data_IF_699179912880
#
_entry.id   IF_699179912880
#
_cell.length_a   1.000
_cell.length_b   1.000
_cell.length_c   1.000
_cell.angle_alpha   90.00
_cell.angle_beta   90.00
_cell.angle_gamma   90.00
#
_symmetry.space_group_name_H-M   'P 1'
#
loop_
_entity.id
_entity.type
_entity.pdbx_description
1 polymer ?
#
# COMPACT_ATOMS: atom_id res chain seq x y z
N UNK A 1 -12.89 20.79 18.02
CA UNK A 1 -11.85 20.56 17.45
C UNK A 1 -11.00 21.56 17.10
N UNK A 2 -9.85 21.19 18.14
CA UNK A 2 -8.31 22.40 17.48
C UNK A 2 -7.89 21.87 16.10
N UNK A 3 -7.63 22.57 15.63
CA UNK A 3 -7.41 22.66 13.48
C UNK A 3 -5.66 21.42 13.62
N UNK A 4 -5.11 21.61 12.59
CA UNK A 4 -4.24 20.94 12.57
C UNK A 4 -2.90 21.87 12.28
N UNK A 5 -2.95 23.41 12.32
CA UNK A 5 -2.57 24.29 13.11
C UNK A 5 -2.68 25.69 14.01
N UNK A 6 -2.16 26.26 14.77
CA UNK A 6 -2.28 27.27 15.79
C UNK A 6 -1.75 28.48 15.13
N UNK A 7 -2.65 29.81 15.16
CA UNK A 7 -1.18 31.09 15.55
C UNK A 7 -0.65 31.17 16.44
N UNK A 8 0.83 31.78 16.21
CA UNK A 8 1.47 32.35 17.14
C UNK A 8 1.65 33.72 16.48
N UNK A 9 1.24 34.83 17.27
CA UNK A 9 1.96 35.98 17.34
C UNK A 9 3.05 36.25 17.46
N UNK A 10 3.89 36.76 16.83
CA UNK A 10 5.18 37.11 18.11
C UNK A 10 5.25 38.31 17.42
N UNK A 11 6.69 38.94 18.14
CA UNK A 11 7.09 40.39 17.83
C UNK A 11 7.34 40.59 16.17
N UNK A 12 7.73 39.92 15.55
CA UNK A 12 8.20 39.22 14.52
C UNK A 12 6.95 39.20 13.39
N UNK A 13 5.43 38.78 13.72
CA UNK A 13 4.49 38.84 13.05
C UNK A 13 3.71 37.38 13.52
N UNK A 14 2.72 36.68 12.87
CA UNK A 14 1.79 35.87 12.70
C UNK A 14 2.44 34.92 12.02
N UNK A 15 3.02 33.84 12.79
CA UNK A 15 3.43 32.21 12.61
C UNK A 15 2.32 30.90 12.87
N UNK A 16 2.36 30.58 12.08
CA UNK A 16 1.62 28.96 11.90
C UNK A 16 2.43 28.33 12.02
N UNK A 17 2.30 27.33 13.35
CA UNK A 17 2.46 26.57 13.58
C UNK A 17 2.07 25.17 13.93
N UNK A 18 2.33 23.90 13.63
CA UNK A 18 1.64 22.88 13.54
C UNK A 18 1.37 22.78 14.79
N UNK A 19 0.11 21.62 15.31
CA UNK A 19 -0.44 21.22 16.61
C UNK A 19 0.64 19.71 16.88
N UNK A 20 1.04 19.80 18.06
CA UNK A 20 2.25 18.55 18.45
C UNK A 20 0.96 16.99 17.79
N UNK A 21 -0.09 17.21 18.03
CA UNK A 21 -1.19 16.28 18.40
C UNK A 21 -1.19 15.41 16.81
N UNK A 22 -1.14 16.61 15.97
CA UNK A 22 -1.27 16.20 14.72
C UNK A 22 -0.02 15.49 14.03
N UNK A 23 1.22 16.02 14.55
CA UNK A 23 2.45 15.01 14.20
C UNK A 23 2.44 13.87 14.72
N UNK A 24 1.96 13.68 16.14
CA UNK A 24 1.55 12.40 16.53
C UNK A 24 0.44 11.59 15.50
N UNK A 25 -0.63 11.81 15.42
CA UNK A 25 -1.77 11.39 14.67
C UNK A 25 -0.85 10.99 13.28
N UNK A 26 0.23 11.66 12.47
CA UNK A 26 0.42 11.43 11.54
C UNK A 26 1.76 10.09 11.45
N UNK A 27 2.25 9.95 12.74
CA UNK A 27 3.21 8.94 13.21
C UNK A 27 2.54 8.43 13.31
N UNK A 28 1.42 7.72 13.78
CA UNK A 28 0.65 6.70 14.21
C UNK A 28 -0.06 5.69 12.93
N UNK A 29 -0.76 6.79 12.18
CA UNK A 29 -0.96 6.13 10.67
C UNK A 29 0.03 5.51 10.18
N UNK A 30 1.42 6.12 10.18
CA UNK A 30 2.54 5.49 9.38
C UNK A 30 2.82 4.60 9.82
N UNK A 31 3.12 4.44 11.20
CA UNK A 31 3.18 2.84 11.74
C UNK A 31 2.02 1.91 11.68
N UNK A 32 0.74 2.33 11.38
CA UNK A 32 -0.40 1.58 11.24
C UNK A 32 -0.10 0.80 9.49
N UNK A 33 0.02 1.83 8.80
CA UNK A 33 0.31 1.17 8.02
C UNK A 33 1.07 0.31 7.08
N UNK A 34 2.24 0.47 7.75
CA UNK A 34 3.59 -0.54 7.84
C UNK A 34 3.18 -1.72 8.42
N UNK A 35 2.82 -1.83 9.55
CA UNK A 35 2.27 -3.15 10.05
C UNK A 35 1.38 -3.60 9.02
N UNK A 36 0.19 -3.26 8.81
CA UNK A 36 -0.86 -3.47 7.57
C UNK A 36 0.27 -4.69 6.29
N UNK A 37 1.63 -4.15 6.14
CA UNK A 37 2.14 -4.75 4.96
C UNK A 37 2.78 -6.49 5.60
N UNK A 38 2.77 -6.40 7.03
CA UNK A 38 3.49 -7.43 7.17
C UNK A 38 2.38 -9.06 7.44
N UNK A 39 0.91 -8.53 7.11
CA UNK A 39 -0.41 -9.20 7.49
C UNK A 39 -0.71 -9.47 5.75
N UNK A 40 0.16 -9.53 5.05
CA UNK A 40 -0.23 -9.57 3.34
C UNK A 40 -1.20 -8.96 2.88
N UNK A 41 -1.44 -7.60 3.36
CA UNK A 41 -2.72 -6.20 2.70
C UNK A 41 -2.25 -5.67 1.73
N UNK A 42 -0.68 -6.14 0.77
CA UNK A 42 -0.22 -5.97 -0.06
C UNK A 42 -0.33 -6.82 -1.22
N UNK A 43 -0.72 -6.60 -2.21
CA UNK A 43 -0.60 -7.44 -3.43
C UNK A 43 0.75 -8.24 -3.84
N UNK A 44 1.67 -7.57 -3.29
CA UNK A 44 3.40 -7.75 -3.96
C UNK A 44 3.47 -8.64 -2.06
N UNK A 45 3.04 -8.20 -1.37
CA UNK A 45 2.90 -9.64 0.20
C UNK A 45 2.29 -10.65 -0.04
N UNK A 46 1.77 -11.08 -1.07
CA UNK A 46 0.89 -11.98 -1.18
C UNK A 46 1.87 -12.72 -2.30
N UNK A 47 2.29 -14.30 -1.96
CA UNK A 47 2.86 -15.08 -2.62
C UNK A 47 1.88 -15.38 -3.65
N UNK A 48 3.12 -15.31 -4.89
CA UNK A 48 1.97 -15.60 -6.47
C UNK A 48 1.61 -17.11 -6.17
N UNK A 49 0.39 -17.50 -6.59
CA UNK A 49 -0.23 -18.80 -6.10
C UNK A 49 -0.14 -18.84 -7.99
N UNK A 50 0.57 -19.94 -7.76
CA UNK A 50 1.17 -20.43 -9.21
C UNK A 50 0.14 -22.03 -8.92
N UNK A 51 -0.62 -21.54 -9.95
CA UNK A 51 -1.36 -23.72 -10.49
C UNK A 51 -0.39 -23.96 -11.34
N UNK A 52 0.17 -25.19 -10.10
CA UNK A 52 0.38 -26.44 -11.35
C UNK A 52 -0.04 -27.14 -12.23
N UNK A 53 -1.33 -26.64 -12.27
CA UNK A 53 -2.12 -27.22 -13.66
C UNK A 53 -0.73 -28.03 -14.69
N UNK A 54 -0.95 -28.82 -14.73
CA UNK A 54 -0.23 -29.30 -16.77
C UNK A 54 -0.86 -28.23 -17.32
N UNK A 55 0.37 -27.63 -18.39
CA UNK A 55 0.32 -27.02 -19.34
C UNK A 55 -0.73 -27.73 -20.18
N UNK A 56 -2.17 -26.95 -20.15
CA UNK A 56 -3.04 -27.57 -21.59
C UNK A 56 -2.34 -27.72 -23.19
N UNK A 57 -2.56 -29.10 -23.17
CA UNK A 57 -2.12 -28.99 -24.82
C UNK A 57 -2.38 -27.82 -25.27
N UNK A 58 -1.97 -27.14 -26.66
CA UNK A 58 -1.93 -26.54 -27.41
C UNK A 58 -2.75 -27.19 -28.31
N UNK A 59 -4.32 -26.07 -28.42
CA UNK A 59 -5.53 -27.33 -29.72
C UNK A 59 -4.17 -27.21 -31.24
N UNK A 60 -3.74 -26.29 -31.43
CA UNK A 60 -2.90 -26.56 -32.46
C UNK A 60 -2.02 -27.94 -32.54
N UNK A 61 -0.94 -27.69 -31.46
CA UNK A 61 -0.08 -29.37 -31.83
C UNK A 61 -1.16 -30.30 -31.25
N UNK A 62 -1.95 -30.03 -30.51
CA UNK A 62 -3.27 -31.64 -30.99
C UNK A 62 -3.83 -31.69 -32.10
N UNK A 63 -3.90 -30.64 -32.71
CA UNK A 63 -4.21 -31.20 -34.25
C UNK A 63 -3.40 -31.14 -35.45
N UNK A 64 -2.06 -30.90 -35.34
CA UNK A 64 -1.06 -31.39 -35.96
C UNK A 64 -0.83 -32.98 -35.45
N UNK A 65 -1.10 -33.29 -34.66
CA UNK A 65 -0.58 -34.57 -34.33
C UNK A 65 -1.57 -35.77 -35.07
N UNK A 66 -2.89 -35.34 -34.64
CA UNK A 66 -4.11 -35.76 -35.62
C UNK A 66 -3.67 -35.96 -36.93
N UNK A 67 -2.84 -35.16 -37.70
CA UNK A 67 -2.41 -35.20 -39.23
C UNK A 67 -1.33 -36.67 -39.86
N UNK A 68 -0.39 -36.70 -38.58
CA UNK A 68 0.29 -37.81 -38.64
C UNK A 68 -0.30 -39.28 -38.93
#
# INVERSE_FOLDING_TARGET
EEGYTYKNNTESGLMIKAHPSAAMKADAWKRIRAMLSEFGMTPASRAKVTMNTPAEEDPFEAFLKKRK
#
